data_IF_137194383525
#
_entry.id   IF_137194383525
#
_cell.length_a   1.000
_cell.length_b   1.000
_cell.length_c   1.000
_cell.angle_alpha   90.00
_cell.angle_beta   90.00
_cell.angle_gamma   90.00
#
_symmetry.space_group_name_H-M   'P 1'
#
loop_
_entity.id
_entity.type
_entity.pdbx_description
1 polymer ?
#
# COMPACT_ATOMS: atom_id res chain seq x y z
N UNK A 1 -1.56 -0.66 -22.70
CA UNK A 1 -1.97 -0.66 -21.32
C UNK A 1 -1.31 0.88 -20.86
N UNK A 2 -2.36 1.62 -20.07
CA UNK A 2 -2.37 2.98 -19.55
C UNK A 2 -2.26 2.58 -18.22
N UNK A 3 -1.23 3.12 -17.72
CA UNK A 3 -1.08 3.04 -15.91
C UNK A 3 -1.62 3.94 -15.32
N UNK A 4 -2.25 4.27 -14.14
CA UNK A 4 -2.21 5.42 -12.81
C UNK A 4 -1.49 4.84 -12.39
N UNK A 5 -0.44 5.71 -11.49
CA UNK A 5 -0.11 5.73 -10.12
C UNK A 5 -0.68 6.63 -8.81
N UNK A 6 -0.56 5.68 -8.28
CA UNK A 6 -1.09 6.87 -6.81
C UNK A 6 -0.05 6.52 -5.86
N UNK A 7 0.41 7.71 -5.76
CA UNK A 7 1.66 8.13 -4.76
C UNK A 7 1.63 8.62 -3.25
N UNK A 8 1.33 7.90 -2.22
CA UNK A 8 1.40 8.28 -1.27
C UNK A 8 2.64 9.06 -0.46
N UNK A 9 3.03 10.16 0.07
CA UNK A 9 3.81 10.89 0.65
C UNK A 9 4.01 11.69 1.40
N UNK A 10 5.34 11.80 2.27
CA UNK A 10 5.10 12.93 3.84
C UNK A 10 6.69 13.76 3.34
N UNK A 11 7.17 13.06 2.62
CA UNK A 11 8.27 14.16 2.15
C UNK A 11 8.73 13.97 0.89
N UNK A 12 9.84 15.02 0.16
CA UNK A 12 9.94 15.12 -0.91
C UNK A 12 11.46 14.87 -1.08
N UNK A 13 11.41 13.50 -0.96
CA UNK A 13 12.80 12.76 -1.05
C UNK A 13 13.18 12.73 -2.50
N UNK A 14 14.91 12.03 -2.69
CA UNK A 14 15.16 12.23 -3.89
C UNK A 14 14.77 10.81 -4.54
N UNK A 15 14.38 10.26 -3.59
CA UNK A 15 13.43 8.40 -3.92
C UNK A 15 12.38 9.12 -4.54
N UNK A 16 11.44 9.43 -4.25
CA UNK A 16 10.03 10.43 -4.80
C UNK A 16 10.94 11.16 -5.92
N UNK A 17 11.29 11.34 -6.01
CA UNK A 17 11.79 12.57 -7.50
C UNK A 17 12.48 11.62 -8.35
N UNK A 18 12.95 10.31 -7.96
CA UNK A 18 13.52 9.15 -8.94
C UNK A 18 11.84 8.71 -10.00
N UNK A 19 11.71 8.04 -8.81
CA UNK A 19 10.17 7.55 -9.32
C UNK A 19 9.19 8.22 -10.00
N UNK A 20 9.13 9.36 -9.85
CA UNK A 20 8.16 10.50 -10.61
C UNK A 20 8.81 10.44 -11.82
N UNK A 21 10.23 11.11 -12.15
CA UNK A 21 10.65 10.94 -12.77
C UNK A 21 10.70 9.39 -13.97
N UNK A 22 10.95 8.89 -13.35
CA UNK A 22 10.65 7.55 -14.43
C UNK A 22 9.35 7.01 -14.86
N UNK A 23 8.44 7.40 -14.19
CA UNK A 23 7.52 7.37 -14.06
C UNK A 23 5.92 7.96 -14.83
N UNK A 24 6.69 9.19 -14.91
CA UNK A 24 5.18 10.51 -15.13
C UNK A 24 5.25 10.79 -16.73
N UNK A 25 6.18 10.44 -17.54
CA UNK A 25 6.23 10.48 -19.07
C UNK A 25 5.01 9.75 -19.98
N UNK A 26 4.61 8.22 -19.35
CA UNK A 26 3.93 7.73 -20.15
C UNK A 26 3.13 7.32 -19.49
N UNK A 27 2.90 7.44 -18.17
CA UNK A 27 1.50 7.39 -17.35
C UNK A 27 0.46 8.50 -16.33
N UNK A 28 -0.45 8.65 -15.95
CA UNK A 28 -1.07 9.09 -15.30
C UNK A 28 -0.52 9.26 -13.57
N UNK A 29 0.37 10.24 -13.19
CA UNK A 29 0.52 10.34 -11.73
C UNK A 29 -0.40 11.01 -10.37
N UNK A 30 -0.94 10.72 -9.67
CA UNK A 30 -1.63 11.19 -8.86
C UNK A 30 -0.47 11.08 -7.31
N UNK A 31 -0.66 12.42 -7.04
CA UNK A 31 0.42 12.82 -5.36
C UNK A 31 -1.01 13.13 -4.45
N UNK A 32 -0.77 11.94 -3.62
CA UNK A 32 -1.21 12.45 -1.97
C UNK A 32 -0.26 12.67 -1.57
N UNK A 33 0.09 13.93 -0.60
CA UNK A 33 0.52 15.07 0.47
C UNK A 33 -0.40 14.37 1.75
N UNK A 34 0.42 13.64 2.73
CA UNK A 34 0.37 13.85 4.03
C UNK A 34 -0.35 15.24 4.43
N UNK A 35 -1.16 15.44 5.22
CA UNK A 35 -1.49 17.17 5.69
C UNK A 35 -0.91 17.48 6.51
N UNK A 36 0.45 17.03 7.18
CA UNK A 36 1.02 17.56 8.29
C UNK A 36 1.83 17.87 7.55
N UNK A 37 1.99 18.03 6.33
CA UNK A 37 3.37 18.63 5.16
C UNK A 37 3.06 19.73 4.56
N UNK A 38 3.90 20.78 4.24
CA UNK A 38 3.43 21.84 3.32
C UNK A 38 3.34 21.10 1.49
N UNK A 39 2.58 21.23 1.22
CA UNK A 39 2.30 21.15 0.12
C UNK A 39 2.81 21.88 -0.69
N UNK A 40 3.44 23.16 -1.04
CA UNK A 40 4.16 23.96 -1.45
C UNK A 40 5.58 23.38 -1.74
N UNK A 41 6.08 22.49 -1.07
CA UNK A 41 7.31 21.76 -1.31
C UNK A 41 7.32 20.90 -2.44
N UNK A 42 6.04 20.33 -2.42
CA UNK A 42 6.16 19.22 -3.97
C UNK A 42 5.42 20.52 -5.20
N UNK A 43 5.86 21.70 -5.25
CA UNK A 43 5.35 22.26 -6.32
C UNK A 43 6.03 21.99 -7.69
N UNK A 44 7.56 21.79 -7.83
CA UNK A 44 7.82 20.92 -8.97
C UNK A 44 7.57 19.85 -9.55
N UNK A 45 6.34 19.19 -9.01
CA UNK A 45 5.55 17.98 -9.47
C UNK A 45 4.06 18.51 -10.16
N UNK A 46 3.42 19.94 -10.26
CA UNK A 46 2.30 20.32 -10.94
C UNK A 46 2.32 20.01 -12.53
N UNK A 47 3.47 19.91 -13.01
CA UNK A 47 2.94 19.81 -14.68
C UNK A 47 2.92 18.56 -14.92
N UNK A 48 3.29 17.22 -13.94
CA UNK A 48 3.29 16.16 -14.40
C UNK A 48 2.84 14.72 -12.89
N UNK A 49 1.98 15.45 -12.21
CA UNK A 49 1.46 15.08 -11.59
C UNK A 49 -0.27 16.02 -11.13
N UNK A 50 -1.01 15.30 -10.68
CA UNK A 50 -2.19 15.35 -9.83
C UNK A 50 -2.21 15.57 -8.41
N UNK A 51 -1.54 16.52 -7.94
CA UNK A 51 -1.20 16.75 -7.10
C UNK A 51 -2.49 17.21 -5.99
N UNK A 52 -3.02 16.10 -5.37
CA UNK A 52 -4.36 16.02 -4.33
C UNK A 52 -4.89 17.59 -3.64
N UNK A 53 -5.93 18.23 -3.52
CA UNK A 53 -6.10 18.86 -2.82
C UNK A 53 -6.74 18.60 -1.00
N UNK A 54 -7.52 16.89 -1.59
CA UNK A 54 -7.97 16.67 -0.29
C UNK A 54 -6.81 15.44 0.52
N UNK A 55 -6.54 16.18 1.25
CA UNK A 55 -4.87 15.37 1.86
C UNK A 55 -5.68 15.15 3.08
N UNK A 56 -5.50 13.90 3.58
CA UNK A 56 -5.18 12.84 4.86
C UNK A 56 -4.12 13.64 6.05
N UNK A 57 -4.59 13.66 6.97
CA UNK A 57 -3.34 13.35 8.37
C UNK A 57 -3.19 11.81 8.35
N UNK A 58 -1.79 11.38 7.82
CA UNK A 58 -1.65 10.18 7.85
C UNK A 58 -1.18 9.70 9.10
N UNK A 59 -1.88 8.34 9.75
CA UNK A 59 -1.30 8.02 10.77
C UNK A 59 -1.25 6.71 10.97
N UNK A 60 0.28 6.03 11.08
CA UNK A 60 0.27 4.67 10.84
C UNK A 60 -0.46 3.87 11.70
N UNK A 61 -1.06 2.74 11.00
CA UNK A 61 -1.81 1.69 11.72
C UNK A 61 -3.52 2.14 12.31
N UNK A 62 -4.00 3.24 11.31
CA UNK A 62 -5.42 4.06 11.78
C UNK A 62 -6.33 3.86 10.33
N UNK A 63 -7.51 4.41 10.36
CA UNK A 63 -8.39 4.18 9.28
C UNK A 63 -7.93 5.41 8.24
N UNK A 64 -7.26 6.38 8.58
CA UNK A 64 -6.73 7.06 7.27
C UNK A 64 -5.34 6.58 6.56
N UNK A 65 -4.70 5.72 6.45
CA UNK A 65 -3.82 5.18 5.27
C UNK A 65 -5.37 4.31 4.36
N UNK A 66 -6.51 3.66 4.52
CA UNK A 66 -7.63 3.27 3.79
C UNK A 66 -8.34 4.96 3.33
N UNK A 67 -8.19 6.15 4.37
CA UNK A 67 -8.72 6.90 3.00
C UNK A 67 -7.90 7.38 2.78
N UNK A 68 -7.07 7.74 2.80
CA UNK A 68 -5.71 8.32 1.86
C UNK A 68 -6.32 7.49 0.88
N UNK A 69 -5.62 5.83 0.65
CA UNK A 69 -6.05 5.02 -0.91
C UNK A 69 -7.12 5.31 -1.54
N UNK A 70 -7.99 5.03 -0.53
CA UNK A 70 -9.67 5.69 -1.04
C UNK A 70 -10.25 7.01 -1.77
N UNK A 71 -9.37 7.72 -1.62
CA UNK A 71 -9.17 9.09 -2.12
C UNK A 71 -8.40 9.54 -3.38
N UNK A 72 -7.29 8.42 -3.29
CA UNK A 72 -6.90 8.17 -4.82
C UNK A 72 -7.71 7.49 -5.67
N UNK A 73 -7.90 6.22 -4.85
CA UNK A 73 -8.48 5.29 -6.00
C UNK A 73 -9.92 6.28 -6.93
N UNK A 74 -10.80 6.82 -5.77
CA UNK A 74 -11.47 8.06 -6.26
C UNK A 74 -11.16 9.40 -7.59
N UNK A 75 -9.89 9.45 -7.16
CA UNK A 75 -9.20 10.66 -8.11
C UNK A 75 -9.07 9.63 -9.19
N UNK A 76 -8.28 8.87 -9.51
CA UNK A 76 -8.12 8.04 -10.35
C UNK A 76 -9.15 8.15 -10.98
N UNK A 77 -10.56 7.59 -10.86
CA UNK A 77 -11.53 7.75 -11.89
C UNK A 77 -11.68 8.86 -12.35
N UNK A 78 -10.87 10.07 -12.68
CA UNK A 78 -10.67 10.83 -13.78
C UNK A 78 -10.05 10.47 -14.95
N UNK A 79 -8.90 9.48 -14.28
CA UNK A 79 -8.52 9.43 -16.01
C UNK A 79 -8.70 7.71 -16.73
N UNK A 80 -8.50 7.54 -17.71
CA UNK A 80 -8.54 6.40 -18.30
C UNK A 80 -7.27 5.39 -18.61
N UNK A 81 -7.51 4.06 -17.38
CA UNK A 81 -6.48 3.54 -16.50
C UNK A 81 -6.99 2.15 -17.01
N UNK A 82 -5.86 1.13 -17.33
CA UNK A 82 -6.50 -0.10 -17.11
C UNK A 82 -5.73 -0.97 -15.95
N UNK A 83 -4.58 -0.80 -15.21
CA UNK A 83 -4.55 -0.60 -14.02
C UNK A 83 -3.71 0.43 -12.94
N UNK A 84 -4.36 0.68 -11.31
CA UNK A 84 -4.01 1.88 -10.93
C UNK A 84 -2.85 1.13 -9.73
N UNK A 85 -1.86 1.44 -9.75
CA UNK A 85 -0.57 1.02 -8.82
C UNK A 85 -0.58 1.96 -7.70
N UNK A 86 -0.98 1.84 -5.91
CA UNK A 86 -0.72 2.63 -4.63
C UNK A 86 0.81 1.96 -4.78
N UNK A 87 1.65 2.94 -4.41
CA UNK A 87 2.73 3.08 -4.21
C UNK A 87 2.89 4.22 -2.69
N UNK A 88 3.72 3.87 -2.11
CA UNK A 88 4.24 5.46 -1.33
C UNK A 88 5.66 6.09 -2.02
N UNK A 89 5.68 7.25 -1.70
CA UNK A 89 6.99 7.84 -2.06
C UNK A 89 8.28 7.56 -1.70
N UNK A 90 8.69 6.37 -1.16
CA UNK A 90 9.63 5.29 -0.50
C UNK A 90 10.04 4.49 -1.14
N UNK A 91 9.01 4.01 -2.23
CA UNK A 91 9.04 2.72 -3.45
C UNK A 91 10.11 3.34 -4.48
N UNK A 92 10.51 2.82 -5.53
CA UNK A 92 11.02 2.69 -6.72
C UNK A 92 11.21 1.62 -7.40
N UNK A 93 10.62 1.71 -8.89
CA UNK A 93 10.35 0.76 -9.71
C UNK A 93 12.07 -0.05 -9.98
N UNK A 94 11.77 -1.00 -10.40
CA UNK A 94 12.68 -2.32 -10.67
C UNK A 94 12.85 -2.39 -11.95
N UNK A 95 12.20 -1.89 -12.87
CA UNK A 95 11.83 -1.95 -14.50
C UNK A 95 11.44 -0.51 -15.19
N UNK A 96 12.07 -0.55 -16.48
CA UNK A 96 11.47 0.70 -17.06
C UNK A 96 9.99 0.03 -17.23
N UNK A 97 9.47 1.74 -17.70
CA UNK A 97 8.34 2.12 -17.80
C UNK A 97 7.57 1.23 -18.99
N UNK A 98 8.39 0.84 -19.99
CA UNK A 98 7.89 -0.08 -20.91
C UNK A 98 7.83 -1.74 -20.48
N UNK A 99 9.23 -2.09 -20.03
CA UNK A 99 9.05 -3.43 -19.30
C UNK A 99 7.42 -3.84 -18.38
N UNK A 100 6.90 -2.96 -17.07
CA UNK A 100 5.81 -2.91 -16.64
C UNK A 100 4.60 -2.70 -17.35
N UNK A 101 4.35 -1.78 -18.34
CA UNK A 101 4.04 -2.28 -19.44
C UNK A 101 3.42 -3.26 -19.95
N UNK A 102 4.51 -3.85 -20.33
CA UNK A 102 4.31 -5.05 -21.20
C UNK A 102 4.16 -6.44 -20.40
N UNK A 103 4.60 -6.24 -19.11
CA UNK A 103 4.58 -6.85 -17.95
C UNK A 103 2.99 -6.97 -17.83
N UNK A 104 1.60 -5.98 -17.39
CA UNK A 104 0.90 -5.57 -17.31
C UNK A 104 0.10 -6.03 -18.64
N UNK A 105 0.76 -5.92 -19.66
CA UNK A 105 -0.32 -6.55 -20.56
C UNK A 105 -0.24 -8.25 -21.00
N UNK A 106 0.75 -8.90 -20.61
CA UNK A 106 0.98 -10.37 -20.35
C UNK A 106 -0.20 -10.65 -19.32
N UNK A 107 -0.13 -10.01 -18.31
CA UNK A 107 -0.82 -10.65 -16.89
C UNK A 107 -1.95 -9.87 -17.11
N UNK A 108 -2.63 -9.28 -18.52
CA UNK A 108 -3.84 -8.59 -18.47
C UNK A 108 -5.11 -9.23 -17.89
N UNK A 109 -6.07 -8.61 -16.70
CA UNK A 109 -7.16 -8.91 -15.95
C UNK A 109 -6.68 -10.03 -14.84
N UNK A 110 -5.24 -9.66 -14.27
CA UNK A 110 -5.10 -10.45 -13.01
C UNK A 110 -5.08 -9.38 -11.75
N UNK A 111 -4.67 -9.50 -10.66
CA UNK A 111 -4.89 -8.32 -9.64
C UNK A 111 -3.67 -8.98 -8.88
N UNK A 112 -2.88 -7.60 -8.70
CA UNK A 112 -1.37 -7.61 -8.04
C UNK A 112 -2.02 -6.94 -6.84
N UNK A 113 -2.32 -7.80 -5.91
CA UNK A 113 -2.46 -7.24 -4.55
C UNK A 113 -2.46 -9.14 -3.85
N UNK A 114 -1.60 -8.95 -2.42
CA UNK A 114 -1.46 -9.89 -1.75
C UNK A 114 -2.30 -10.32 -0.95
N UNK A 115 -1.89 -11.37 -0.56
CA UNK A 115 -3.24 -12.38 0.66
C UNK A 115 -1.79 -13.23 2.10
N UNK A 116 -2.03 -13.12 2.90
CA UNK A 116 -1.15 -13.49 3.47
C UNK A 116 -1.94 -14.78 4.15
N UNK A 117 -1.77 -15.96 3.76
CA UNK A 117 -2.29 -17.37 4.07
C UNK A 117 -1.89 -17.71 4.69
N UNK A 118 -0.54 -17.95 5.38
CA UNK A 118 0.13 -18.37 6.36
C UNK A 118 -0.63 -17.72 8.01
N UNK A 119 -0.85 -16.44 7.63
CA UNK A 119 -1.44 -15.63 8.95
C UNK A 119 -2.53 -16.23 10.36
N UNK A 120 -2.17 -16.61 11.09
CA UNK A 120 -3.07 -17.00 11.85
C UNK A 120 -4.31 -16.07 12.29
N UNK A 121 -5.69 -16.89 12.16
CA UNK A 121 -7.17 -15.77 11.88
C UNK A 121 -7.49 -15.19 13.06
N UNK A 122 -7.11 -15.33 14.29
CA UNK A 122 -7.13 -14.50 15.69
C UNK A 122 -6.26 -13.47 15.25
N UNK A 123 -5.37 -13.10 14.86
CA UNK A 123 -4.25 -12.07 14.72
C UNK A 123 -5.26 -11.17 13.85
N UNK A 124 -5.56 -11.65 13.00
CA UNK A 124 -6.43 -10.58 12.06
C UNK A 124 -7.62 -10.17 12.60
N UNK A 125 -8.48 -11.08 13.18
CA UNK A 125 -9.41 -10.72 13.85
C UNK A 125 -9.73 -9.34 15.04
N UNK A 126 -8.86 -9.74 15.74
CA UNK A 126 -8.20 -8.71 16.88
C UNK A 126 -7.96 -7.42 16.42
N UNK A 127 -7.80 -7.22 15.03
CA UNK A 127 -7.58 -5.83 14.79
C UNK A 127 -8.71 -5.06 13.83
N UNK A 128 -9.78 -5.64 14.22
CA UNK A 128 -11.22 -5.40 14.00
C UNK A 128 -12.28 -5.63 14.78
N UNK A 129 -12.05 -6.64 15.28
CA UNK A 129 -13.11 -6.92 16.32
C UNK A 129 -12.93 -5.70 17.51
N UNK A 130 -12.16 -5.03 17.65
CA UNK A 130 -11.85 -4.31 19.15
C UNK A 130 -11.62 -2.75 18.61
N UNK A 131 -12.41 -1.34 19.23
CA UNK A 131 -12.55 -0.58 18.96
C UNK A 131 -10.89 -0.19 19.56
N UNK A 132 -10.09 -0.05 18.69
CA UNK A 132 -8.64 1.03 18.72
C UNK A 132 -8.64 2.17 18.92
N UNK A 133 -7.97 2.69 19.74
CA UNK A 133 -7.65 4.20 20.27
C UNK A 133 -6.09 4.43 20.65
N UNK A 134 -6.11 6.08 20.53
CA UNK A 134 -4.37 6.72 20.61
C UNK A 134 -3.84 5.96 20.72
N UNK A 135 -2.87 5.49 22.15
CA UNK A 135 -2.19 4.71 22.40
C UNK A 135 -1.88 3.09 21.63
N UNK A 136 -2.83 2.65 21.02
CA UNK A 136 -2.87 1.56 20.32
C UNK A 136 -1.79 1.45 19.48
N UNK A 137 -2.09 3.17 18.72
CA UNK A 137 -1.13 3.65 17.38
C UNK A 137 -0.01 3.96 17.73
N UNK A 138 0.46 3.77 18.77
CA UNK A 138 1.96 4.22 19.01
C UNK A 138 2.73 3.17 19.05
N UNK A 139 3.80 3.21 18.60
CA UNK A 139 5.19 2.38 18.76
C UNK A 139 5.57 2.67 20.06
N UNK A 140 6.04 3.69 20.22
CA UNK A 140 6.90 4.33 21.41
C UNK A 140 5.64 4.41 22.49
N UNK A 141 5.45 3.41 23.62
CA UNK A 141 4.13 3.51 24.80
C UNK A 141 4.76 4.05 25.36
N UNK A 142 4.40 4.98 26.46
CA UNK A 142 5.20 5.38 27.73
C UNK A 142 4.82 4.26 28.91
N UNK A 143 5.36 3.89 30.00
CA UNK A 143 5.07 3.08 31.30
C UNK A 143 3.38 3.33 31.19
N UNK A 144 2.64 4.71 31.36
CA UNK A 144 1.52 4.64 31.65
C UNK A 144 0.34 3.78 30.49
N UNK A 145 0.86 4.46 29.45
CA UNK A 145 0.10 3.66 28.27
C UNK A 145 0.43 2.18 28.01
N UNK A 146 1.82 1.28 28.29
CA UNK A 146 1.56 -0.15 28.38
C UNK A 146 0.69 -0.62 29.84
N UNK A 147 0.71 -0.29 30.95
CA UNK A 147 -0.04 -0.31 31.53
C UNK A 147 -1.65 -0.47 31.81
N UNK A 148 -2.05 0.87 30.96
CA UNK A 148 -3.34 0.85 30.07
C UNK A 148 -3.76 -0.21 28.90
N UNK A 149 -2.82 -0.48 28.05
CA UNK A 149 -3.22 -1.69 27.16
C UNK A 149 -3.34 -2.91 27.87
N UNK A 150 -2.33 -2.91 29.17
CA UNK A 150 -2.00 -4.65 29.93
C UNK A 150 -3.18 -4.78 30.59
N UNK A 151 -3.78 -4.01 31.03
CA UNK A 151 -5.23 -3.72 32.22
C UNK A 151 -6.51 -3.68 31.54
N UNK A 152 -6.14 -3.29 30.49
CA UNK A 152 -7.46 -3.34 29.20
C UNK A 152 -7.51 -5.02 28.66
N UNK A 153 -6.61 -5.67 27.95
CA UNK A 153 -6.36 -6.46 27.68
C UNK A 153 -7.17 -7.69 28.71
N UNK A 154 -6.29 -7.61 30.17
CA UNK A 154 -6.38 -8.95 31.08
C UNK A 154 -7.87 -8.50 31.77
N UNK A 155 -8.15 -7.29 31.91
CA UNK A 155 -9.48 -7.17 32.06
C UNK A 155 -10.65 -7.08 31.86
N UNK A 156 -10.01 -7.60 30.29
CA UNK A 156 -11.31 -7.42 28.86
C UNK A 156 -12.61 -6.49 28.77
N UNK A 157 -11.68 -5.17 29.17
CA UNK A 157 -12.23 -4.20 28.92
C UNK A 157 -12.25 -3.42 27.52
N UNK A 158 -11.94 -4.19 26.81
CA UNK A 158 -11.56 -3.70 25.02
C UNK A 158 -13.17 -3.63 24.84
N UNK A 159 -13.52 -2.69 24.02
CA UNK A 159 -14.81 -2.44 23.56
C UNK A 159 -14.91 -3.19 21.98
N UNK A 160 -16.00 -3.97 21.90
CA UNK A 160 -16.30 -4.23 21.16
C UNK A 160 -16.63 -3.78 20.02
N UNK A 161 -15.84 -3.82 18.79
CA UNK A 161 -16.94 -2.99 17.46
C UNK A 161 -18.31 -3.63 16.92
N UNK A 162 -19.11 -2.78 17.05
CA UNK A 162 -20.68 -3.62 17.22
C UNK A 162 -20.71 -3.68 15.45
N UNK A 163 -19.73 -3.62 14.22
CA UNK A 163 -20.22 -3.80 13.01
C UNK A 163 -19.25 -4.85 12.31
N UNK A 164 -18.35 -5.55 13.55
CA UNK A 164 -18.07 -6.87 13.35
C UNK A 164 -17.92 -8.25 12.85
N UNK A 165 -19.74 -8.13 13.14
CA UNK A 165 -20.27 -9.50 13.15
C UNK A 165 -21.09 -9.51 11.39
N UNK A 166 -20.73 -8.14 11.31
CA UNK A 166 -21.09 -7.83 9.65
C UNK A 166 -20.20 -8.16 8.76
N UNK A 167 -19.26 -8.03 8.97
CA UNK A 167 -17.65 -8.43 8.26
C UNK A 167 -17.85 -9.46 7.27
N UNK A 168 -17.59 -9.96 6.48
CA UNK A 168 -17.02 -11.16 5.64
C UNK A 168 -15.97 -11.55 6.42
N UNK A 169 -15.36 -12.96 5.99
CA UNK A 169 -14.10 -13.38 6.52
C UNK A 169 -13.24 -12.76 6.37
N UNK A 170 -12.15 -12.14 7.10
CA UNK A 170 -11.19 -11.38 7.05
C UNK A 170 -9.88 -12.03 6.39
N UNK A 171 -9.38 -11.13 5.71
CA UNK A 171 -8.28 -11.38 4.79
C UNK A 171 -7.09 -10.37 5.15
N UNK A 172 -5.75 -10.69 4.73
CA UNK A 172 -4.59 -9.48 5.14
C UNK A 172 -3.64 -9.69 4.35
N UNK A 173 -2.87 -8.60 3.92
CA UNK A 173 -1.69 -8.90 3.10
C UNK A 173 -1.22 -7.37 3.14
N UNK A 174 -0.28 -6.93 1.90
CA UNK A 174 0.67 -5.62 1.98
C UNK A 174 -0.09 -4.61 1.59
N UNK A 175 -0.06 -3.43 2.03
CA UNK A 175 -0.82 -1.89 1.93
C UNK A 175 -0.24 -1.82 0.53
N UNK A 176 0.21 -2.52 -0.30
CA UNK A 176 0.73 -2.08 -1.77
C UNK A 176 0.04 -2.67 -2.61
N UNK A 177 -0.39 -2.45 -3.79
CA UNK A 177 -1.17 -3.22 -4.69
C UNK A 177 -1.05 -2.54 -5.98
N UNK A 178 -1.45 -3.65 -7.05
CA UNK A 178 -2.01 -2.82 -8.65
C UNK A 178 -2.96 -3.84 -9.09
N UNK A 179 -4.27 -3.01 -9.16
CA UNK A 179 -5.27 -3.53 -9.35
C UNK A 179 -5.72 -2.71 -10.63
N UNK A 180 -6.88 -3.66 -11.38
CA UNK A 180 -7.52 -3.44 -12.50
C UNK A 180 -8.83 -2.00 -12.34
N UNK A 181 -8.56 -1.64 -13.31
CA UNK A 181 -9.79 -0.46 -12.99
C UNK A 181 -11.07 -1.30 -12.62
N UNK A 182 -11.21 -2.27 -13.43
CA UNK A 182 -12.63 -2.90 -13.22
C UNK A 182 -12.87 -3.61 -11.86
N UNK A 183 -11.72 -3.42 -10.80
CA UNK A 183 -11.37 -3.79 -9.27
C UNK A 183 -11.72 -2.50 -8.77
N UNK A 184 -11.20 -1.21 -9.23
CA UNK A 184 -11.44 -0.30 -8.73
C UNK A 184 -12.66 0.39 -8.18
N UNK A 185 -13.80 0.02 -9.59
CA UNK A 185 -14.84 0.13 -9.64
C UNK A 185 -16.38 -0.89 -8.81
N UNK A 186 -16.25 -1.74 -8.71
CA UNK A 186 -16.28 -2.79 -8.15
C UNK A 186 -16.00 -2.42 -6.24
N UNK A 187 -14.82 -2.33 -6.68
CA UNK A 187 -13.93 -1.62 -4.64
C UNK A 187 -15.31 -0.39 -3.94
N UNK A 188 -15.21 0.75 -5.06
CA UNK A 188 -15.84 2.08 -5.15
C UNK A 188 -17.20 1.52 -4.75
N UNK A 189 -17.86 0.93 -5.60
CA UNK A 189 -19.28 0.52 -5.49
C UNK A 189 -19.76 -0.45 -4.55
N UNK A 190 -18.71 -1.13 -3.83
CA UNK A 190 -18.97 -2.24 -2.95
C UNK A 190 -19.08 -1.08 -1.48
N UNK A 191 -18.08 -0.25 -1.15
CA UNK A 191 -18.07 0.32 -0.28
C UNK A 191 -19.49 1.52 -0.25
N UNK A 192 -19.82 2.46 -1.34
CA UNK A 192 -21.11 2.71 -1.61
C UNK A 192 -22.09 2.55 -1.32
N UNK A 193 -22.59 0.99 -1.42
CA UNK A 193 -23.57 0.19 -0.91
C UNK A 193 -23.48 -0.46 0.41
N UNK A 194 -22.31 -0.25 0.86
CA UNK A 194 -21.94 -1.73 2.07
C UNK A 194 -21.16 -0.14 3.31
N UNK A 195 -21.85 0.88 3.46
CA UNK A 195 -20.96 1.97 4.54
C UNK A 195 -20.49 1.53 5.49
N UNK A 196 -21.87 0.45 6.18
CA UNK A 196 -21.35 -0.29 7.73
C UNK A 196 -19.86 -0.87 7.17
N UNK A 197 -19.11 -0.77 6.26
CA UNK A 197 -17.73 -1.92 6.24
C UNK A 197 -16.87 -0.69 6.47
N UNK A 198 -17.03 0.18 5.56
CA UNK A 198 -16.45 1.03 5.81
C UNK A 198 -16.12 1.83 7.40
N UNK A 199 -17.41 1.94 8.12
CA UNK A 199 -17.93 1.95 9.70
C UNK A 199 -17.02 1.28 10.75
N UNK A 200 -17.05 0.07 9.89
CA UNK A 200 -15.85 -1.07 10.93
C UNK A 200 -14.73 -1.21 11.17
N UNK A 201 -14.02 -0.59 10.06
CA UNK A 201 -12.54 -0.01 10.01
C UNK A 201 -12.34 1.11 10.56
N UNK A 202 -13.22 1.89 11.04
CA UNK A 202 -12.98 3.47 11.52
C UNK A 202 -11.83 3.31 12.51
N UNK A 203 -12.01 2.53 13.23
CA UNK A 203 -11.55 2.37 14.81
C UNK A 203 -10.44 0.72 14.39
N UNK A 204 -9.94 0.43 13.32
CA UNK A 204 -9.31 -0.80 13.48
C UNK A 204 -7.85 -0.55 13.84
N UNK A 205 -6.37 -1.41 14.20
CA UNK A 205 -5.57 -1.32 14.09
C UNK A 205 -4.95 -2.02 12.46
N UNK A 206 -3.88 -1.20 11.76
CA UNK A 206 -3.42 -1.73 10.71
C UNK A 206 -4.58 -2.23 9.54
N UNK A 207 -5.79 -1.61 9.78
CA UNK A 207 -7.08 -2.37 9.09
C UNK A 207 -6.51 -2.13 7.39
N UNK A 208 -5.61 -0.92 7.25
CA UNK A 208 -5.61 -0.95 5.64
C UNK A 208 -4.62 -2.35 5.18
N UNK A 209 -3.57 -2.80 6.18
CA UNK A 209 -3.66 -4.61 5.58
C UNK A 209 -4.47 -5.33 5.35
N UNK A 210 -6.12 -5.17 5.73
CA UNK A 210 -7.20 -6.06 5.96
C UNK A 210 -8.11 -5.62 4.84
N UNK A 211 -8.66 -4.44 4.80
CA UNK A 211 -9.92 -3.99 4.16
C UNK A 211 -9.57 -4.14 2.58
N UNK A 212 -8.33 -3.81 1.91
CA UNK A 212 -9.35 -4.23 0.63
C UNK A 212 -8.87 -5.75 0.35
N UNK A 213 -7.97 -6.14 0.80
CA UNK A 213 -7.79 -7.89 0.85
C UNK A 213 -8.97 -8.49 0.99
N UNK A 214 -9.35 -8.02 2.38
CA UNK A 214 -10.98 -8.40 2.42
C UNK A 214 -12.09 -8.28 1.79
N UNK A 215 -12.16 -7.45 1.01
CA UNK A 215 -12.94 -7.30 -0.36
C UNK A 215 -12.52 -8.01 -1.42
N UNK A 216 -11.40 -8.03 -1.80
CA UNK A 216 -10.86 -8.87 -2.86
C UNK A 216 -11.34 -10.77 -2.72
N UNK A 217 -11.17 -10.95 -1.40
CA UNK A 217 -11.06 -12.51 -1.39
C UNK A 217 -12.67 -12.95 -1.14
N UNK A 218 -13.78 -11.66 -0.67
CA UNK A 218 -14.93 -12.17 -0.80
C UNK A 218 -15.49 -11.85 -2.22
N UNK A 219 -15.15 -11.79 -3.05
CA UNK A 219 -15.36 -11.01 -4.28
C UNK A 219 -15.22 -12.24 -5.73
N UNK A 220 -15.88 -11.87 -6.67
CA UNK A 220 -15.64 -12.67 -7.98
C UNK A 220 -13.80 -12.52 -8.41
N UNK A 221 -13.48 -11.02 -8.06
CA UNK A 221 -12.23 -11.16 -8.38
C UNK A 221 -10.90 -11.55 -7.57
N UNK A 222 -11.42 -12.82 -6.84
CA UNK A 222 -10.51 -13.68 -5.72
C UNK A 222 -9.54 -14.56 -7.14
N UNK A 223 -10.24 -14.71 -7.95
CA UNK A 223 -9.65 -15.61 -9.36
C UNK A 223 -8.86 -15.61 -10.25
N UNK A 224 -8.94 -13.91 -10.21
CA UNK A 224 -7.92 -13.17 -10.75
C UNK A 224 -6.39 -13.11 -10.07
N UNK A 225 -6.77 -13.11 -9.04
CA UNK A 225 -4.98 -12.73 -7.41
C UNK A 225 -4.08 -13.36 -8.51
N UNK A 226 -2.92 -12.66 -8.58
CA UNK A 226 -2.14 -12.99 -9.23
C UNK A 226 -1.09 -14.38 -8.53
N UNK A 227 -0.85 -15.73 -8.94
CA UNK A 227 0.21 -16.13 -8.27
C UNK A 227 -0.29 -16.84 -6.99
N UNK A 228 -1.47 -16.85 -6.63
CA UNK A 228 -2.09 -17.17 -4.99
C UNK A 228 -1.66 -18.19 -5.11
N UNK A 229 -1.00 -18.45 -3.12
CA UNK A 229 -0.29 -19.74 -3.06
C UNK A 229 0.97 -20.13 -3.86
N UNK A 230 1.49 -19.46 -4.84
CA UNK A 230 2.65 -19.82 -5.30
C UNK A 230 3.66 -19.05 -4.55
N UNK A 231 3.44 -17.93 -4.21
CA UNK A 231 4.18 -17.37 -3.72
C UNK A 231 4.11 -16.15 -2.31
N UNK A 232 5.01 -15.37 -1.84
CA UNK A 232 5.11 -14.60 -0.37
C UNK A 232 3.50 -13.57 -0.86
N UNK A 233 2.83 -12.69 0.04
CA UNK A 233 2.06 -11.58 -0.27
C UNK A 233 2.83 -10.40 -1.15
N UNK A 234 4.09 -10.12 -0.58
CA UNK A 234 4.50 -8.82 -1.24
C UNK A 234 4.94 -9.37 -2.93
N UNK A 235 5.00 -10.63 -2.75
CA UNK A 235 5.73 -11.06 -4.06
C UNK A 235 3.85 -10.78 -5.45
N UNK A 236 2.93 -11.18 -4.46
CA UNK A 236 1.65 -11.47 -5.29
C UNK A 236 1.39 -9.81 -5.78
N UNK A 237 2.04 -8.93 -4.81
CA UNK A 237 1.70 -7.58 -4.87
C UNK A 237 2.96 -6.97 -5.64
N UNK A 238 3.64 -7.96 -6.23
CA UNK A 238 4.73 -7.20 -6.67
C UNK A 238 5.84 -6.57 -6.46
N UNK A 239 5.94 -6.79 -4.86
CA UNK A 239 6.85 -5.63 -4.08
C UNK A 239 8.05 -6.38 -3.42
N UNK A 240 9.24 -6.07 -4.14
CA UNK A 240 10.61 -6.16 -2.52
C UNK A 240 10.54 -5.81 -2.16
N UNK A 241 10.56 -6.34 -0.92
CA UNK A 241 9.99 -5.80 0.52
C UNK A 241 10.86 -6.83 1.78
N UNK A 242 12.67 -6.19 1.64
CA UNK A 242 13.18 -7.42 3.23
C UNK A 242 12.43 -7.01 4.18
N UNK A 243 12.41 -8.14 4.80
CA UNK A 243 11.18 -7.88 6.39
C UNK A 243 11.93 -8.77 7.59
N UNK A 244 13.37 -9.83 6.40
CA UNK A 244 13.78 -10.60 7.47
C UNK A 244 14.90 -10.33 7.91
N UNK A 245 15.74 -9.29 7.31
CA UNK A 245 16.84 -8.47 7.87
C UNK A 245 16.61 -6.96 8.37
N UNK A 246 15.45 -6.82 8.40
CA UNK A 246 15.15 -5.78 9.07
C UNK A 246 14.90 -5.49 10.70
N UNK A 247 14.82 -4.49 11.44
CA UNK A 247 13.82 -4.42 12.41
C UNK A 247 12.47 -4.75 12.21
N UNK A 248 11.31 -4.17 13.26
CA UNK A 248 10.39 -4.58 13.62
C UNK A 248 9.73 -3.43 12.59
N UNK A 249 9.95 -3.57 11.36
CA UNK A 249 9.93 -2.79 9.77
C UNK A 249 10.97 -3.18 8.66
N UNK A 250 10.10 -3.04 7.55
CA UNK A 250 11.22 -3.39 6.37
C UNK A 250 12.18 -2.89 6.49
N UNK A 251 13.22 -3.45 6.23
CA UNK A 251 14.89 -3.01 6.21
C UNK A 251 15.38 -1.71 4.97
N UNK A 252 16.02 -0.53 5.22
CA UNK A 252 16.29 0.61 4.50
C UNK A 252 17.17 -0.71 3.42
N UNK A 253 17.11 -0.36 2.03
CA UNK A 253 17.86 -0.83 1.31
C UNK A 253 18.94 0.12 0.79
N UNK A 254 20.21 -0.60 0.24
CA UNK A 254 21.00 0.83 0.22
C UNK A 254 21.74 -0.07 -1.14
N UNK A 255 22.67 0.45 -1.76
CA UNK A 255 23.49 0.16 -2.72
C UNK A 255 23.64 -1.86 -2.47
N UNK A 256 24.28 -1.99 -1.02
CA UNK A 256 24.59 -3.65 -1.33
C UNK A 256 23.80 -4.63 -1.13
N UNK A 257 22.19 -4.01 -1.38
CA UNK A 257 21.23 -5.21 -1.94
C UNK A 257 20.89 -5.21 -3.03
N UNK A 258 21.18 -3.99 -4.31
CA UNK A 258 21.22 -4.56 -5.50
C UNK A 258 21.11 -5.57 -6.28
N UNK A 259 22.34 -6.23 -6.04
CA UNK A 259 22.39 -7.74 -6.44
C UNK A 259 21.79 -8.69 -5.69
N UNK A 260 21.43 -8.90 -4.84
CA UNK A 260 20.38 -9.56 -4.02
C UNK A 260 18.86 -9.18 -4.51
N UNK A 261 18.14 -7.98 -5.33
CA UNK A 261 17.34 -7.62 -6.10
C UNK A 261 17.07 -8.46 -7.27
N UNK A 262 17.99 -8.05 -7.71
CA UNK A 262 18.62 -8.31 -9.20
C UNK A 262 18.47 -10.52 -9.30
N UNK A 263 19.07 -10.76 -8.59
CA UNK A 263 18.85 -12.46 -8.74
C UNK A 263 17.96 -12.69 -7.78
N UNK A 264 16.84 -12.33 -7.64
CA UNK A 264 15.64 -12.46 -6.99
C UNK A 264 14.34 -13.44 -7.82
N UNK A 265 15.08 -14.50 -8.08
CA UNK A 265 14.66 -15.67 -9.26
C UNK A 265 13.19 -16.10 -9.19
N UNK A 266 12.79 -15.74 -8.07
CA UNK A 266 10.88 -16.01 -7.86
C UNK A 266 10.58 -14.95 -8.19
N UNK A 267 11.24 -13.27 -8.34
CA UNK A 267 10.54 -12.00 -8.41
C UNK A 267 9.69 -11.63 -9.30
N UNK A 268 8.68 -11.48 -10.01
CA UNK A 268 8.55 -10.61 -11.01
C UNK A 268 8.28 -9.18 -10.37
N UNK A 269 8.62 -8.51 -9.17
CA UNK A 269 8.53 -7.40 -9.08
C UNK A 269 8.82 -6.40 -9.78
N UNK A 270 8.10 -5.23 -9.78
CA UNK A 270 8.32 -4.25 -10.39
C UNK A 270 8.69 -2.97 -9.53
N UNK A 271 8.55 -3.05 -8.21
CA UNK A 271 8.94 -2.10 -7.53
C UNK A 271 9.31 -2.34 -6.36
N UNK A 272 10.37 -1.73 -5.38
CA UNK A 272 11.14 -2.40 -3.99
C UNK A 272 11.09 -0.90 -3.61
N UNK A 273 11.00 -1.59 -2.03
CA UNK A 273 10.73 -0.87 -0.92
C UNK A 273 11.96 -1.44 0.21
N UNK A 274 11.58 -0.60 1.69
CA UNK A 274 12.19 1.13 1.15
C UNK A 274 13.65 1.20 0.97
N UNK A 275 14.28 2.52 0.44
CA UNK A 275 15.16 2.68 0.04
C UNK A 275 16.03 3.62 1.07
N UNK A 276 17.03 3.96 1.23
CA UNK A 276 17.66 4.96 2.15
C UNK A 276 17.06 6.40 1.14
N UNK A 277 17.42 7.08 1.69
CA UNK A 277 17.06 8.28 1.23
C UNK A 277 18.38 9.27 0.57
N UNK A 278 19.53 8.88 1.18
CA UNK A 278 21.09 9.59 0.70
C UNK A 278 21.39 8.02 -0.59
N UNK A 279 20.70 7.01 -1.14
CA UNK A 279 21.01 6.28 -2.28
C UNK A 279 21.19 6.91 -3.25
N UNK A 280 22.78 5.93 -4.00
CA UNK A 280 22.99 6.47 -5.49
C UNK A 280 22.15 6.47 -6.31
N UNK A 281 21.29 7.41 -6.91
CA UNK A 281 20.40 7.15 -7.69
C UNK A 281 20.67 6.92 -8.92
N UNK A 282 22.25 7.56 -9.37
CA UNK A 282 22.55 7.36 -10.64
C UNK A 282 22.92 5.83 -10.90
N UNK A 283 24.04 5.01 -10.05
CA UNK A 283 24.10 3.80 -9.99
C UNK A 283 23.05 2.73 -10.31
N UNK A 284 21.62 3.43 -8.92
CA UNK A 284 20.65 2.69 -8.89
C UNK A 284 19.54 2.47 -10.12
N UNK A 285 19.69 3.58 -11.51
CA UNK A 285 19.02 3.89 -12.80
C UNK A 285 19.86 2.98 -13.73
N UNK A 286 21.43 3.26 -13.61
CA UNK A 286 22.21 2.19 -14.26
C UNK A 286 21.97 0.72 -13.88
N UNK A 287 22.21 0.11 -12.70
CA UNK A 287 22.05 -1.38 -12.66
C UNK A 287 20.62 -1.88 -12.86
N UNK A 288 19.84 -0.83 -12.63
CA UNK A 288 18.72 -1.50 -13.24
C UNK A 288 17.90 -0.98 -14.46
N UNK A 289 18.44 -0.85 -15.23
CA UNK A 289 18.54 -0.60 -16.76
C UNK A 289 16.73 0.38 -17.19
N UNK A 290 16.86 1.87 -16.03
CA UNK A 290 15.65 2.07 -15.97
C UNK A 290 15.01 3.35 -16.71
N UNK A 291 16.40 3.67 -18.16
CA UNK A 291 16.20 4.82 -19.00
C UNK A 291 16.30 3.76 -20.53
N UNK A 292 15.67 2.72 -20.47
CA UNK A 292 15.43 1.82 -21.83
C UNK A 292 13.63 1.76 -21.86
#
# INVERSE_FOLDING_TARGET
MNICYGIITHKNSNILRNTINLLYRDNDIILHVDKKVDKAIFGEYKSVADIMDNNVNVQWGTYSQIESTLNIIKNAMKYNFDYLCIISGDDMPLKSSTMIKEFFERNKGKEFIGIDTGINYNSIKNRVKYEHKGYHYKKNKNILEKVAAKVQKELSLQKKNNKFELLPKLYKGPNWFCVSHEFCIYLLDYIENNKWYEDAFKKSLCGDEVFFQTIIMNSKFKNRIYRLNEVDDNHMALRYIDWKTGPEYPRLLDENDFEKIKEDKNSDCIFARKFNENLDINKFNNIFNLYE
#
